data_IF_895115766348
#
_entry.id   IF_895115766348
#
_cell.length_a   1.000
_cell.length_b   1.000
_cell.length_c   1.000
_cell.angle_alpha   90.00
_cell.angle_beta   90.00
_cell.angle_gamma   90.00
#
_symmetry.space_group_name_H-M   'P 1'
#
loop_
_entity.id
_entity.type
_entity.pdbx_description
1 polymer ?
#
# COMPACT_ATOMS: atom_id res chain seq x y z
N UNK A 1 -59.70 56.04 -0.26
CA UNK A 1 -59.98 54.45 -0.47
C UNK A 1 -58.24 54.42 -0.73
N UNK A 2 -57.91 53.50 0.75
CA UNK A 2 -56.73 53.20 0.51
C UNK A 2 -55.84 51.66 0.97
N UNK A 3 -55.24 51.12 -0.31
CA UNK A 3 -55.02 49.77 0.18
C UNK A 3 -54.19 49.41 0.86
N UNK A 4 -54.09 48.53 1.55
CA UNK A 4 -52.69 48.22 2.61
C UNK A 4 -51.89 47.33 1.81
N UNK A 5 -50.84 47.57 2.09
CA UNK A 5 -49.41 46.94 1.29
C UNK A 5 -49.12 45.78 1.97
N UNK A 6 -49.23 44.47 1.61
CA UNK A 6 -48.94 43.07 1.65
C UNK A 6 -47.46 42.71 1.77
N UNK A 7 -46.85 41.91 2.65
CA UNK A 7 -45.61 42.00 2.44
C UNK A 7 -45.20 40.66 1.63
N UNK A 8 -44.48 40.38 0.78
CA UNK A 8 -43.84 39.65 -0.44
C UNK A 8 -43.09 38.51 0.36
N UNK A 9 -44.04 37.73 0.60
CA UNK A 9 -43.56 36.33 1.01
C UNK A 9 -42.59 35.79 -0.14
N UNK A 10 -41.49 35.46 -0.04
CA UNK A 10 -40.20 35.04 -0.44
C UNK A 10 -39.94 33.57 -0.46
N UNK A 11 -40.64 32.75 -1.33
CA UNK A 11 -40.30 31.33 -1.10
C UNK A 11 -38.90 30.73 -1.92
N UNK A 12 -38.33 29.99 -0.94
CA UNK A 12 -36.94 29.52 -1.07
C UNK A 12 -37.01 28.56 -2.38
N UNK A 13 -36.38 29.04 -3.37
CA UNK A 13 -35.91 28.21 -4.19
C UNK A 13 -35.15 26.91 -4.00
N UNK A 14 -36.00 25.54 -4.24
CA UNK A 14 -35.54 24.62 -3.87
C UNK A 14 -35.12 24.19 -5.43
N UNK A 15 -33.84 24.41 -5.42
CA UNK A 15 -32.95 23.84 -6.44
C UNK A 15 -32.69 22.35 -6.70
N UNK A 16 -33.12 21.91 -7.08
CA UNK A 16 -33.19 20.17 -7.29
C UNK A 16 -31.98 19.66 -8.12
N UNK A 17 -31.22 19.43 -7.52
CA UNK A 17 -29.97 19.07 -7.83
C UNK A 17 -29.88 17.82 -8.52
N UNK A 18 -30.09 17.98 -10.02
CA UNK A 18 -30.56 16.75 -10.14
C UNK A 18 -29.00 16.03 -10.20
N UNK A 19 -29.11 15.14 -9.59
CA UNK A 19 -28.03 13.69 -9.43
C UNK A 19 -27.99 13.73 -11.24
N UNK A 20 -26.85 14.08 -11.61
CA UNK A 20 -25.77 13.21 -12.46
C UNK A 20 -25.90 11.41 -12.17
N UNK A 21 -26.80 10.74 -12.57
CA UNK A 21 -26.11 9.33 -12.16
C UNK A 21 -24.96 8.88 -13.81
N UNK A 22 -23.56 9.73 -12.94
CA UNK A 22 -22.50 9.28 -14.05
C UNK A 22 -22.58 7.83 -13.75
N UNK A 23 -22.37 7.06 -14.69
CA UNK A 23 -21.83 5.63 -14.93
C UNK A 23 -20.22 5.66 -13.65
N UNK A 24 -21.34 4.32 -12.68
CA UNK A 24 -20.79 4.06 -11.72
C UNK A 24 -20.30 2.87 -12.66
N UNK A 25 -19.04 3.03 -12.74
CA UNK A 25 -18.35 1.41 -13.56
C UNK A 25 -18.42 0.48 -13.05
N UNK A 26 -18.89 -0.62 -12.91
CA UNK A 26 -18.52 -1.88 -12.98
C UNK A 26 -17.74 -2.09 -11.10
N UNK A 27 -16.40 -1.59 -11.05
CA UNK A 27 -15.81 -1.95 -9.69
C UNK A 27 -16.79 -1.12 -9.31
N UNK A 28 -17.09 0.08 -9.38
CA UNK A 28 -17.62 1.00 -7.98
C UNK A 28 -19.19 0.58 -7.61
N UNK A 29 -19.94 -0.22 -8.30
CA UNK A 29 -21.03 -0.61 -8.24
C UNK A 29 -20.39 -2.11 -7.26
N UNK A 30 -19.57 -2.64 -7.65
CA UNK A 30 -19.26 -3.93 -6.64
C UNK A 30 -18.92 -3.45 -4.83
N UNK A 31 -18.26 -2.42 -5.05
CA UNK A 31 -17.72 -1.59 -3.60
C UNK A 31 -18.75 -1.48 -2.54
N UNK A 32 -20.26 -0.71 -3.65
CA UNK A 32 -21.00 -0.11 -2.95
C UNK A 32 -21.95 -1.50 -2.52
N UNK A 33 -21.78 -2.71 -3.25
CA UNK A 33 -22.50 -3.62 -2.92
C UNK A 33 -22.22 -4.15 -1.75
N UNK A 34 -20.72 -4.54 -1.80
CA UNK A 34 -19.93 -5.54 -0.73
C UNK A 34 -20.01 -4.24 0.69
N UNK A 35 -19.98 -2.99 0.75
CA UNK A 35 -20.17 -2.24 2.03
C UNK A 35 -21.46 -2.39 2.68
N UNK A 36 -22.85 -2.69 1.11
CA UNK A 36 -24.04 -2.53 2.06
C UNK A 36 -24.55 -3.84 2.35
N UNK A 37 -23.45 -4.70 2.11
CA UNK A 37 -23.87 -5.97 2.39
C UNK A 37 -23.19 -6.48 3.85
N UNK A 38 -22.20 -5.72 4.09
CA UNK A 38 -21.05 -5.66 5.57
C UNK A 38 -22.32 -4.98 6.10
N UNK A 39 -22.97 -4.05 6.16
CA UNK A 39 -23.50 -2.73 6.93
C UNK A 39 -24.80 -3.86 7.18
N UNK A 40 -25.46 -4.30 5.91
CA UNK A 40 -26.25 -5.29 6.46
C UNK A 40 -26.19 -6.40 7.68
N UNK A 41 -25.14 -7.06 7.52
CA UNK A 41 -24.61 -8.43 8.34
C UNK A 41 -24.58 -7.93 9.25
N UNK A 42 -23.56 -6.66 9.93
CA UNK A 42 -23.53 -5.89 10.97
C UNK A 42 -24.97 -5.73 11.59
N UNK A 43 -26.09 -4.96 10.92
CA UNK A 43 -27.17 -4.53 11.77
C UNK A 43 -27.52 -6.19 12.42
N UNK A 44 -27.74 -7.13 11.68
CA UNK A 44 -28.38 -8.68 11.40
C UNK A 44 -27.80 -8.89 12.94
N UNK A 45 -25.98 -8.73 13.09
CA UNK A 45 -25.72 -8.97 14.10
C UNK A 45 -25.85 -8.50 15.39
N UNK A 46 -26.23 -7.06 15.45
CA UNK A 46 -26.39 -6.54 16.28
C UNK A 46 -27.91 -6.34 17.11
N UNK A 47 -29.11 -7.15 16.26
CA UNK A 47 -30.09 -7.05 16.26
C UNK A 47 -30.45 -8.66 17.22
N UNK A 48 -29.30 -9.52 16.42
CA UNK A 48 -29.65 -11.29 16.74
C UNK A 48 -29.08 -11.13 18.18
N UNK A 49 -27.67 -10.13 18.72
CA UNK A 49 -27.30 -10.58 19.92
C UNK A 49 -28.52 -10.06 21.19
N UNK A 50 -29.36 -9.40 21.08
CA UNK A 50 -30.15 -8.57 21.91
C UNK A 50 -31.08 -9.23 22.94
N UNK A 51 -31.62 -10.34 22.44
CA UNK A 51 -32.48 -11.48 22.99
C UNK A 51 -31.80 -12.69 23.89
N UNK A 52 -30.91 -12.07 24.87
CA UNK A 52 -30.76 -13.31 25.88
C UNK A 52 -31.51 -13.00 27.21
N UNK A 53 -32.47 -13.56 27.06
CA UNK A 53 -33.33 -13.63 28.26
C UNK A 53 -32.53 -14.16 29.76
N UNK A 54 -32.78 -13.21 30.44
CA UNK A 54 -31.73 -13.87 32.01
C UNK A 54 -32.52 -14.54 32.87
N UNK A 55 -31.64 -15.75 32.67
CA UNK A 55 -32.31 -17.23 33.43
C UNK A 55 -32.64 -16.73 35.22
N UNK A 56 -33.48 -16.71 35.22
CA UNK A 56 -34.16 -16.88 37.12
C UNK A 56 -33.88 -18.40 37.47
N UNK A 57 -33.06 -18.32 38.61
CA UNK A 57 -33.43 -19.29 39.75
C UNK A 57 -32.94 -20.88 39.51
N UNK A 58 -31.51 -20.99 40.19
CA UNK A 58 -31.96 -22.62 41.11
C UNK A 58 -32.52 -23.81 40.58
N UNK A 59 -31.71 -24.98 40.09
CA UNK A 59 -32.04 -26.33 40.73
C UNK A 59 -31.18 -26.96 40.07
N UNK A 60 -30.75 -27.83 41.46
CA UNK A 60 -30.34 -29.53 41.26
C UNK A 60 -29.09 -29.79 40.24
N UNK A 61 -27.69 -30.61 40.66
CA UNK A 61 -27.23 -31.34 40.37
C UNK A 61 -27.18 -32.78 39.60
N UNK A 62 -27.07 -33.48 38.17
CA UNK A 62 -27.47 -34.54 38.23
C UNK A 62 -26.23 -34.80 36.87
N UNK A 63 -25.69 -36.35 37.00
CA UNK A 63 -24.49 -36.30 36.62
C UNK A 63 -24.34 -36.47 35.09
N UNK A 64 -23.09 -36.75 34.54
CA UNK A 64 -21.91 -37.99 33.69
C UNK A 64 -21.99 -37.30 32.20
N UNK A 65 -20.67 -37.94 31.91
CA UNK A 65 -19.64 -37.49 30.73
C UNK A 65 -20.20 -38.16 29.21
N UNK A 66 -20.12 -37.23 28.12
CA UNK A 66 -19.78 -38.19 26.59
C UNK A 66 -18.79 -37.14 25.89
N UNK A 67 -17.94 -37.96 25.64
CA UNK A 67 -16.23 -37.37 25.27
C UNK A 67 -16.71 -38.14 23.86
N UNK A 68 -17.47 -36.94 23.14
CA UNK A 68 -16.87 -37.31 21.48
C UNK A 68 -15.52 -36.70 21.11
N UNK A 69 -14.56 -37.89 20.95
CA UNK A 69 -13.70 -37.69 19.83
C UNK A 69 -14.38 -36.82 18.46
N UNK A 70 -13.14 -35.80 18.23
CA UNK A 70 -13.59 -35.55 16.96
C UNK A 70 -12.57 -36.66 15.53
N UNK A 71 -13.05 -36.85 14.93
CA UNK A 71 -12.22 -37.49 13.67
C UNK A 71 -11.56 -36.68 13.16
N UNK A 72 -10.13 -37.32 12.98
CA UNK A 72 -8.80 -36.80 12.71
C UNK A 72 -9.64 -36.37 10.97
N UNK A 73 -9.12 -35.29 10.66
CA UNK A 73 -9.31 -35.14 9.06
C UNK A 73 -8.19 -35.26 8.28
N UNK A 74 -7.83 -36.45 7.15
CA UNK A 74 -6.71 -36.76 6.76
C UNK A 74 -5.58 -35.16 6.19
N UNK A 75 -4.31 -35.69 6.60
CA UNK A 75 -3.58 -34.68 5.98
C UNK A 75 -3.42 -34.45 4.39
N UNK A 76 -3.33 -33.62 3.78
CA UNK A 76 -2.98 -33.64 2.28
C UNK A 76 -1.25 -34.09 2.00
N UNK A 77 -0.82 -35.47 1.80
CA UNK A 77 0.21 -35.62 1.00
C UNK A 77 0.87 -34.34 0.37
N UNK A 78 2.00 -33.95 0.73
CA UNK A 78 2.88 -32.96 0.08
C UNK A 78 3.05 -34.02 -1.38
N UNK A 79 2.68 -33.55 -2.25
CA UNK A 79 3.20 -33.60 -3.41
C UNK A 79 4.69 -32.56 -4.12
N UNK A 80 6.02 -33.19 -3.93
CA UNK A 80 7.26 -33.30 -4.13
C UNK A 80 7.01 -32.14 -5.61
N UNK A 81 7.33 -30.79 -5.92
CA UNK A 81 7.67 -30.86 -7.34
C UNK A 81 8.71 -31.23 -8.13
N UNK A 82 8.83 -31.78 -8.77
CA UNK A 82 10.49 -32.38 -9.88
C UNK A 82 10.80 -30.90 -10.70
N UNK A 83 12.07 -31.20 -9.55
CA UNK A 83 13.42 -30.30 -10.20
C UNK A 83 13.31 -30.28 -11.43
N UNK A 84 12.97 -29.24 -12.62
CA UNK A 84 13.28 -29.10 -13.67
C UNK A 84 14.63 -28.85 -13.96
N UNK A 85 15.71 -29.10 -15.10
CA UNK A 85 17.01 -29.01 -15.48
C UNK A 85 17.66 -27.82 -15.21
N UNK A 86 18.51 -27.63 -14.84
CA UNK A 86 19.91 -26.18 -14.33
C UNK A 86 20.53 -25.86 -16.31
N UNK A 87 19.94 -24.36 -16.10
CA UNK A 87 20.75 -24.06 -17.14
C UNK A 87 22.28 -23.19 -16.64
N UNK A 88 23.28 -24.17 -17.50
CA UNK A 88 24.76 -23.53 -17.01
C UNK A 88 24.72 -22.05 -17.38
N UNK A 89 24.95 -21.08 -16.59
CA UNK A 89 25.88 -19.72 -16.76
C UNK A 89 27.33 -19.77 -16.73
N UNK A 90 27.75 -19.97 -18.01
CA UNK A 90 29.35 -19.33 -18.31
C UNK A 90 29.73 -18.17 -17.11
N UNK A 91 30.61 -18.25 -16.54
CA UNK A 91 31.56 -17.04 -15.87
C UNK A 91 32.62 -16.27 -16.96
N UNK A 92 31.67 -15.55 -17.42
CA UNK A 92 32.60 -14.12 -18.09
C UNK A 92 33.52 -13.46 -16.31
N UNK A 93 35.02 -13.08 -16.50
CA UNK A 93 35.59 -12.25 -15.79
C UNK A 93 35.41 -11.08 -15.97
N UNK A 94 35.34 -10.37 -14.74
CA UNK A 94 35.40 -8.51 -14.95
C UNK A 94 37.15 -8.66 -15.24
N UNK A 95 36.97 -7.70 -16.42
CA UNK A 95 37.89 -6.63 -16.93
C UNK A 95 38.81 -5.69 -16.00
N UNK A 96 39.77 -5.60 -15.19
CA UNK A 96 40.58 -5.18 -14.91
C UNK A 96 40.31 -3.40 -15.06
N UNK A 97 40.04 -2.52 -14.09
CA UNK A 97 39.89 -0.72 -13.84
C UNK A 97 41.34 -0.24 -13.76
N UNK A 98 41.10 0.93 -15.00
CA UNK A 98 42.39 1.59 -15.38
C UNK A 98 42.56 2.52 -13.97
N UNK A 99 43.84 3.41 -13.56
CA UNK A 99 44.17 3.92 -12.06
C UNK A 99 43.57 4.81 -12.45
N UNK A 100 43.49 5.77 -11.33
CA UNK A 100 43.53 7.49 -11.06
C UNK A 100 44.36 8.29 -12.01
N UNK A 101 44.31 8.83 -13.03
CA UNK A 101 44.86 10.04 -13.34
C UNK A 101 44.99 11.02 -12.53
N UNK A 102 46.44 11.12 -11.88
CA UNK A 102 46.88 12.45 -10.92
C UNK A 102 47.06 13.70 -12.15
N UNK A 103 46.32 14.72 -12.23
CA UNK A 103 47.08 15.69 -13.07
C UNK A 103 46.49 16.88 -12.44
N UNK A 104 47.61 17.58 -11.46
CA UNK A 104 47.39 18.87 -10.61
C UNK A 104 47.21 19.83 -11.98
N UNK A 105 46.66 20.71 -11.50
CA UNK A 105 47.48 22.34 -12.06
C UNK A 105 46.40 23.61 -11.56
N UNK A 106 47.23 24.42 -10.50
CA UNK A 106 46.68 25.57 -9.76
C UNK A 106 46.08 26.40 -11.07
N UNK A 107 45.31 27.13 -10.52
CA UNK A 107 44.47 28.72 -10.90
C UNK A 107 43.50 29.13 -10.19
N UNK A 108 44.04 30.54 -9.34
CA UNK A 108 43.10 31.02 -8.58
C UNK A 108 41.92 31.94 -9.29
N UNK A 109 41.05 31.37 -9.36
CA UNK A 109 39.64 32.16 -9.99
C UNK A 109 38.49 33.04 -8.75
N UNK A 110 39.08 33.95 -7.69
CA UNK A 110 38.01 34.94 -7.50
C UNK A 110 37.22 35.26 -8.35
N UNK A 111 35.95 34.57 -8.22
CA UNK A 111 34.79 35.39 -8.62
C UNK A 111 33.35 34.84 -9.36
N UNK A 112 32.94 34.00 -8.44
CA UNK A 112 31.67 34.07 -8.64
C UNK A 112 30.63 33.64 -7.61
N UNK A 113 29.65 34.29 -6.70
CA UNK A 113 28.60 34.10 -5.88
C UNK A 113 27.87 33.18 -7.17
N UNK A 114 28.37 31.78 -7.10
CA UNK A 114 27.10 31.04 -7.44
C UNK A 114 25.93 30.84 -6.60
N UNK A 115 24.80 31.03 -6.81
CA UNK A 115 23.65 30.54 -5.96
C UNK A 115 23.92 29.12 -5.20
N UNK A 116 23.13 28.82 -4.45
CA UNK A 116 23.25 27.30 -3.50
C UNK A 116 22.61 26.62 -4.76
N UNK A 117 23.69 25.48 -5.72
CA UNK A 117 22.76 24.84 -6.61
C UNK A 117 22.03 24.20 -5.73
N UNK A 118 21.16 23.51 -6.46
CA UNK A 118 20.39 23.20 -5.28
C UNK A 118 20.51 21.17 -4.93
N UNK A 119 20.59 21.53 -3.62
CA UNK A 119 20.73 20.49 -3.21
C UNK A 119 20.72 19.53 -3.51
N UNK A 120 21.01 18.40 -4.12
CA UNK A 120 20.66 17.08 -5.24
C UNK A 120 19.72 16.54 -3.79
N UNK A 121 18.60 16.98 -4.13
CA UNK A 121 17.77 16.11 -3.35
C UNK A 121 17.95 15.06 -2.88
N UNK A 122 18.12 14.46 -1.46
CA UNK A 122 18.77 13.14 -0.77
C UNK A 122 17.58 12.25 -1.55
N UNK A 123 18.12 11.59 -2.29
CA UNK A 123 17.38 10.55 -3.03
C UNK A 123 16.33 9.68 -1.96
N UNK A 124 15.51 10.08 -1.80
CA UNK A 124 14.27 9.22 -0.54
C UNK A 124 14.58 8.10 -0.59
N UNK A 125 15.27 7.43 0.68
CA UNK A 125 14.95 6.56 1.25
C UNK A 125 14.04 5.65 1.54
N UNK A 126 12.65 5.71 1.35
CA UNK A 126 11.74 5.33 2.04
C UNK A 126 11.10 4.01 2.18
N UNK A 127 10.89 3.54 3.42
CA UNK A 127 10.32 4.25 4.53
C UNK A 127 11.89 4.24 5.22
N UNK A 128 12.79 3.76 5.32
CA UNK A 128 14.15 3.63 6.59
C UNK A 128 14.34 5.00 6.46
N UNK A 129 14.25 6.08 5.65
CA UNK A 129 14.87 6.99 5.73
C UNK A 129 16.95 7.02 5.71
N UNK A 130 17.29 5.82 6.47
CA UNK A 130 19.26 6.00 6.02
C UNK A 130 19.31 4.05 6.14
N UNK A 131 20.27 3.65 5.57
CA UNK A 131 20.63 2.40 5.66
C UNK A 131 20.80 1.48 7.40
N UNK A 132 20.81 2.39 7.95
CA UNK A 132 20.83 1.47 9.60
C UNK A 132 19.58 1.11 10.27
N UNK A 133 18.71 2.28 9.66
CA UNK A 133 17.03 2.28 9.66
C UNK A 133 17.01 1.18 8.90
N UNK A 134 16.98 0.91 7.78
CA UNK A 134 16.76 -0.42 6.51
C UNK A 134 17.23 -1.62 7.56
N UNK A 135 18.50 -1.86 8.23
CA UNK A 135 19.04 -2.95 8.79
C UNK A 135 17.74 -3.41 9.83
N UNK A 136 17.65 -2.49 10.61
CA UNK A 136 16.46 -3.18 11.47
C UNK A 136 15.47 -3.23 11.01
N UNK A 137 14.90 -3.02 9.86
CA UNK A 137 13.64 -2.88 9.55
C UNK A 137 13.94 -4.18 8.98
N UNK A 138 14.86 -4.91 7.62
CA UNK A 138 15.28 -6.43 7.76
C UNK A 138 15.36 -7.02 8.76
N UNK A 139 16.19 -6.93 9.85
CA UNK A 139 15.82 -7.64 11.28
C UNK A 139 14.52 -8.20 11.94
N UNK A 140 13.48 -7.10 11.49
CA UNK A 140 12.17 -7.08 11.91
C UNK A 140 10.76 -7.79 10.84
N UNK A 141 11.60 -8.28 9.86
CA UNK A 141 10.41 -8.64 8.78
C UNK A 141 10.83 -10.13 8.40
N UNK A 142 12.52 -10.74 9.00
CA UNK A 142 12.89 -11.57 9.05
C UNK A 142 12.61 -12.30 10.74
N UNK A 143 12.11 -11.43 11.46
CA UNK A 143 10.97 -12.09 12.62
C UNK A 143 9.74 -12.34 12.52
N UNK A 144 9.07 -11.73 10.95
CA UNK A 144 7.92 -11.95 10.99
C UNK A 144 6.82 -10.31 10.97
N UNK A 145 7.82 -9.44 10.82
CA UNK A 145 7.34 -8.01 11.26
C UNK A 145 7.06 -7.45 10.02
N UNK A 146 5.93 -6.56 9.77
CA UNK A 146 6.01 -5.96 8.23
C UNK A 146 6.05 -6.41 6.88
N UNK A 147 5.20 -7.71 6.76
CA UNK A 147 5.45 -8.29 6.08
C UNK A 147 5.63 -7.84 4.15
N UNK A 148 4.45 -6.50 4.61
CA UNK A 148 4.33 -5.57 3.42
C UNK A 148 5.74 -4.57 2.70
N UNK A 149 6.90 -4.92 3.44
CA UNK A 149 8.15 -4.52 2.84
C UNK A 149 8.70 -5.72 1.93
N UNK A 150 8.40 -6.53 2.35
CA UNK A 150 9.12 -7.90 1.26
C UNK A 150 8.11 -7.80 -0.27
N UNK A 151 7.43 -6.71 -0.16
CA UNK A 151 6.50 -6.93 -1.43
C UNK A 151 7.02 -5.42 -1.97
N UNK A 152 7.65 -5.34 -3.30
CA UNK A 152 7.57 -4.20 -3.97
C UNK A 152 6.39 -3.13 -4.73
N UNK A 153 5.26 -4.21 -4.90
CA UNK A 153 4.17 -3.54 -5.05
C UNK A 153 3.11 -2.77 -4.20
N UNK A 154 3.55 -3.48 -2.73
CA UNK A 154 2.69 -2.87 -1.69
C UNK A 154 3.54 -1.44 -1.44
N UNK A 155 4.62 -1.78 -1.11
CA UNK A 155 5.81 -0.75 -1.19
C UNK A 155 5.27 0.58 -1.83
N UNK A 156 5.38 0.61 -2.98
CA UNK A 156 5.03 1.64 -4.34
C UNK A 156 3.73 2.20 -3.94
N UNK A 157 2.71 1.34 -3.75
CA UNK A 157 1.17 1.81 -3.19
C UNK A 157 1.24 2.46 -2.07
N UNK A 158 2.00 1.83 -0.39
CA UNK A 158 2.35 2.93 0.45
C UNK A 158 2.86 4.11 0.01
N UNK A 159 3.91 3.78 -0.54
CA UNK A 159 4.68 5.86 -0.83
C UNK A 159 3.74 6.16 -1.40
N UNK A 160 3.13 5.96 -2.47
CA UNK A 160 2.42 7.28 -3.71
C UNK A 160 1.23 7.64 -2.64
N UNK A 161 0.62 6.55 -1.84
CA UNK A 161 -0.88 7.07 -0.62
C UNK A 161 -0.18 8.28 -0.01
N UNK A 162 0.92 7.96 0.77
CA UNK A 162 1.54 8.87 1.76
C UNK A 162 2.02 9.72 1.27
N UNK A 163 3.30 9.28 0.29
CA UNK A 163 3.76 11.14 0.18
C UNK A 163 3.41 11.55 -1.22
N UNK A 164 2.85 10.83 -1.98
CA UNK A 164 2.38 11.51 -3.37
C UNK A 164 1.18 12.13 -3.22
N UNK A 165 0.27 11.59 -1.89
CA UNK A 165 -1.42 11.84 -1.79
C UNK A 165 -2.14 11.14 -2.55
N UNK A 166 -1.54 10.34 -3.42
CA UNK A 166 -2.47 9.67 -4.79
C UNK A 166 -3.64 8.70 -3.95
N UNK A 167 -4.69 8.94 -4.85
CA UNK A 167 -6.06 8.52 -4.41
C UNK A 167 -6.71 6.84 -5.11
N UNK A 168 -6.64 5.83 -4.88
CA UNK A 168 -7.15 5.00 -5.71
C UNK A 168 -5.67 4.74 -6.59
N UNK A 169 -4.51 4.71 -5.81
CA UNK A 169 -3.56 4.44 -7.15
C UNK A 169 -3.49 3.26 -8.03
N UNK A 170 -3.12 3.33 -8.90
CA UNK A 170 -2.84 1.58 -10.18
C UNK A 170 -1.42 1.64 -10.47
N UNK A 171 -0.80 0.87 -9.73
CA UNK A 171 0.65 0.83 -10.18
C UNK A 171 1.01 -0.45 -10.93
N UNK A 172 1.98 -0.54 -11.82
CA UNK A 172 2.45 -1.46 -13.47
C UNK A 172 3.26 -1.58 -13.14
N UNK A 173 4.18 -2.64 -13.08
CA UNK A 173 5.26 -2.95 -12.90
C UNK A 173 6.18 -2.97 -14.66
N UNK A 174 7.28 -1.96 -14.87
CA UNK A 174 7.89 -1.65 -15.71
C UNK A 174 9.06 -2.19 -16.04
N UNK A 175 9.51 -3.04 -14.33
CA UNK A 175 11.21 -3.20 -14.76
C UNK A 175 11.20 -4.03 -13.57
N UNK A 176 12.67 -4.36 -13.34
CA UNK A 176 12.98 -5.36 -11.81
C UNK A 176 13.23 -3.95 -11.28
N UNK A 177 12.48 -3.95 -9.99
CA UNK A 177 12.60 -2.45 -8.89
C UNK A 177 12.02 -1.27 -9.03
N UNK A 178 10.99 -1.57 -10.86
CA UNK A 178 10.42 -0.11 -11.04
C UNK A 178 9.49 -0.31 -11.85
N UNK A 179 8.90 0.88 -11.00
CA UNK A 179 7.00 0.96 -10.97
C UNK A 179 6.20 2.48 -11.57
N UNK A 180 5.20 2.41 -12.67
CA UNK A 180 4.51 3.21 -12.65
C UNK A 180 3.66 2.98 -11.74
N UNK A 181 3.41 4.78 -11.20
CA UNK A 181 2.05 4.47 -10.32
C UNK A 181 0.97 5.81 -11.13
N UNK A 182 -0.19 5.53 -11.43
CA UNK A 182 -0.98 6.67 -11.96
C UNK A 182 -1.84 6.84 -10.46
N UNK A 183 -2.23 8.01 -10.38
CA UNK A 183 -3.57 8.34 -9.66
C UNK A 183 -5.00 7.87 -10.35
N UNK A 184 -5.97 7.48 -8.79
CA UNK A 184 -7.13 7.38 -9.54
C UNK A 184 -8.16 8.07 -9.61
N UNK A 185 -7.74 9.28 -9.02
CA UNK A 185 -9.00 10.89 -9.70
C UNK A 185 -8.20 11.81 -9.92
N UNK A 186 -6.99 11.71 -10.49
CA UNK A 186 -6.40 12.99 -11.23
C UNK A 186 -5.60 12.02 -12.48
N UNK A 187 -5.09 13.20 -13.45
CA UNK A 187 -4.29 12.35 -14.51
C UNK A 187 -2.83 12.22 -13.81
N UNK A 188 -2.42 12.57 -12.68
CA UNK A 188 -1.21 12.56 -11.96
C UNK A 188 -0.54 11.03 -12.36
N UNK A 189 0.71 10.89 -12.86
CA UNK A 189 1.99 10.05 -12.74
C UNK A 189 2.87 10.08 -12.15
N UNK A 190 3.72 8.83 -11.93
CA UNK A 190 4.73 8.80 -11.17
C UNK A 190 5.48 7.45 -10.85
N UNK A 191 7.23 7.53 -11.49
CA UNK A 191 7.99 6.65 -11.57
C UNK A 191 8.69 6.23 -10.77
N UNK A 192 8.66 5.31 -9.89
CA UNK A 192 9.01 4.73 -8.96
C UNK A 192 10.02 4.08 -9.02
N UNK A 193 11.11 4.12 -8.28
CA UNK A 193 12.54 3.07 -8.55
C UNK A 193 12.85 2.46 -6.83
N UNK A 194 12.66 1.22 -6.78
CA UNK A 194 12.79 0.61 -5.63
C UNK A 194 14.56 -0.37 -5.79
N UNK A 195 14.51 -0.01 -4.41
CA UNK A 195 16.57 -0.97 -4.26
C UNK A 195 16.20 -2.00 -2.85
N UNK A 196 16.94 -2.86 -3.18
CA UNK A 196 16.97 -3.92 -1.83
C UNK A 196 18.37 -3.35 -0.95
N UNK A 197 18.50 -2.58 0.08
CA UNK A 197 19.85 -1.70 0.60
C UNK A 197 19.84 -3.18 1.44
N UNK A 198 19.52 -3.87 2.15
CA UNK A 198 19.89 -5.47 2.80
C UNK A 198 21.03 -6.13 2.37
N UNK A 199 19.52 -6.84 1.79
CA UNK A 199 19.39 -8.87 1.17
C UNK A 199 18.99 -8.17 -0.31
N UNK A 200 19.46 -8.99 -1.10
CA UNK A 200 18.90 -9.45 -2.71
C UNK A 200 17.83 -10.86 -2.38
N UNK A 201 16.87 -10.25 -3.00
CA UNK A 201 15.81 -11.53 -3.27
C UNK A 201 14.75 -11.59 -2.47
N UNK A 202 14.13 -12.61 -2.66
CA UNK A 202 12.18 -13.27 -1.70
C UNK A 202 12.13 -12.14 -0.49
N UNK A 203 13.35 -12.86 0.54
CA UNK A 203 13.57 -11.99 1.80
C UNK A 203 14.30 -10.61 1.58
N UNK A 204 14.49 -10.01 0.88
CA UNK A 204 14.68 -8.77 1.08
C UNK A 204 14.08 -7.65 1.10
N UNK A 205 14.01 -6.47 1.87
CA UNK A 205 12.80 -5.38 1.82
C UNK A 205 13.23 -4.45 0.84
N UNK A 206 11.70 -3.77 0.39
CA UNK A 206 12.69 -3.01 -0.55
C UNK A 206 12.05 -1.64 -0.09
N UNK A 207 12.49 -0.64 -0.44
CA UNK A 207 12.59 0.67 -0.11
C UNK A 207 12.60 1.40 -1.55
N UNK A 208 12.06 2.16 -1.61
CA UNK A 208 12.23 3.94 -2.82
C UNK A 208 13.79 4.58 -2.49
N UNK A 209 14.15 4.46 -3.44
CA UNK A 209 15.25 4.98 -3.61
C UNK A 209 15.02 6.62 -4.55
N UNK A 210 14.37 6.48 -5.57
CA UNK A 210 14.03 7.63 -6.54
C UNK A 210 12.80 7.82 -7.21
N UNK A 211 12.08 8.55 -7.39
CA UNK A 211 10.85 9.37 -7.68
C UNK A 211 10.96 9.87 -9.07
N UNK A 212 10.66 9.82 -10.01
CA UNK A 212 10.02 11.26 -10.90
C UNK A 212 8.89 11.05 -11.43
N UNK A 213 8.50 12.07 -11.40
CA UNK A 213 6.51 12.87 -11.02
C UNK A 213 6.66 13.20 -13.00
N UNK A 214 5.34 12.73 -13.04
CA UNK A 214 4.94 12.99 -15.03
C UNK A 214 3.76 13.94 -14.63
#
# INVERSE_FOLDING_TARGET
MTVPNLPKVTTPDVSVSRLRVGRYGPRTLLRVVLVGLALMLLVLLLAGCGNGELPAAWRTPSPAPTTTSPTATPTPTPTTPSRTAEPSRTTAAPAPAPAPGRGGADGGGSGRTGAPGAAAAASPMWPAGDAATARRMQQQSDAGGDPWLLDPEEVTLSFVGSELGYRNPTVTRLGNGVYAATDGRTPQRATIRLTQPVRSGTGGIWVVDHVDRG
#
